data_IF_880661210586
#
_entry.id   IF_880661210586
#
_cell.length_a   1.000
_cell.length_b   1.000
_cell.length_c   1.000
_cell.angle_alpha   90.00
_cell.angle_beta   90.00
_cell.angle_gamma   90.00
#
_symmetry.space_group_name_H-M   'P 1'
#
loop_
_entity.id
_entity.type
_entity.pdbx_description
1 polymer ?
#
# COMPACT_ATOMS: atom_id res chain seq x y z
N UNK A 1 17.34 -19.34 7.83
CA UNK A 1 16.73 -18.21 7.35
C UNK A 1 15.77 -18.11 5.76
N UNK A 2 14.93 -18.65 5.72
CA UNK A 2 13.71 -18.35 4.75
C UNK A 2 13.56 -17.14 4.10
N UNK A 3 14.51 -17.17 2.68
CA UNK A 3 14.46 -16.26 1.75
C UNK A 3 13.12 -16.14 0.91
N UNK A 4 12.03 -15.38 1.57
CA UNK A 4 10.67 -14.80 0.94
C UNK A 4 10.95 -14.04 -0.25
N UNK A 5 9.57 -13.68 -0.92
CA UNK A 5 9.47 -12.40 -1.81
C UNK A 5 10.31 -11.51 -1.16
N UNK A 6 10.37 -11.28 0.05
CA UNK A 6 10.01 -9.72 0.53
C UNK A 6 11.91 -9.65 1.01
N UNK A 7 12.36 -10.98 1.18
CA UNK A 7 13.74 -10.98 1.66
C UNK A 7 14.81 -11.18 0.83
N UNK A 8 14.73 -11.31 -0.39
CA UNK A 8 15.54 -12.22 -1.49
C UNK A 8 16.29 -11.05 -1.78
N UNK A 9 15.75 -9.74 -2.08
CA UNK A 9 16.34 -8.53 -2.68
C UNK A 9 16.17 -7.68 -2.15
N UNK A 10 16.46 -7.59 -0.80
CA UNK A 10 16.76 -6.30 -0.03
C UNK A 10 15.36 -4.89 -0.30
N UNK A 11 14.42 -5.79 -0.66
CA UNK A 11 13.40 -4.73 -0.86
C UNK A 11 13.48 -3.61 -2.25
N UNK A 12 14.51 -3.71 -2.87
CA UNK A 12 15.09 -2.99 -3.82
C UNK A 12 13.63 -2.89 -5.35
N UNK A 13 13.05 -3.86 -5.57
CA UNK A 13 11.84 -3.52 -6.34
C UNK A 13 10.20 -3.78 -5.60
N UNK A 14 10.55 -3.67 -4.06
CA UNK A 14 9.43 -3.35 -2.99
C UNK A 14 9.08 -1.94 -2.46
N UNK A 15 7.89 -1.65 -2.35
CA UNK A 15 7.34 -0.46 -2.10
C UNK A 15 8.09 0.65 -3.04
N UNK A 16 8.10 1.72 -2.66
CA UNK A 16 8.38 2.90 -3.66
C UNK A 16 9.38 3.19 -4.86
N UNK A 17 8.87 2.19 -5.79
CA UNK A 17 9.94 2.78 -7.27
C UNK A 17 9.35 3.84 -7.78
N UNK A 18 10.51 4.28 -7.99
CA UNK A 18 10.41 5.66 -8.85
C UNK A 18 10.09 5.25 -10.51
N UNK A 19 9.03 5.47 -11.28
CA UNK A 19 9.18 5.03 -12.63
C UNK A 19 9.43 6.60 -13.19
N UNK A 20 9.46 6.61 -14.85
CA UNK A 20 9.43 7.86 -15.67
C UNK A 20 8.52 8.78 -15.07
N UNK A 21 8.65 10.19 -15.36
CA UNK A 21 7.51 11.26 -15.00
C UNK A 21 7.34 11.25 -13.78
N UNK A 22 8.24 11.21 -12.18
CA UNK A 22 8.08 10.99 -10.96
C UNK A 22 6.96 10.72 -10.25
N UNK A 23 6.25 9.83 -10.98
CA UNK A 23 5.55 9.21 -10.70
C UNK A 23 6.06 7.81 -9.37
N UNK A 24 4.90 7.13 -8.43
CA UNK A 24 5.49 6.04 -7.74
C UNK A 24 4.47 5.23 -7.72
N UNK A 25 5.16 4.04 -7.77
CA UNK A 25 4.44 2.36 -7.88
C UNK A 25 4.80 1.98 -6.50
N UNK A 26 3.32 1.64 -5.83
CA UNK A 26 3.63 0.59 -4.60
C UNK A 26 3.76 -0.78 -5.66
N UNK A 27 5.03 -1.61 -5.24
CA UNK A 27 4.76 -3.28 -5.44
C UNK A 27 4.92 -4.05 -4.44
N UNK A 28 3.55 -4.81 -4.49
CA UNK A 28 4.25 -5.76 -3.12
C UNK A 28 4.02 -7.32 -4.78
N UNK A 29 5.50 -7.17 -3.98
CA UNK A 29 6.43 -8.62 -4.89
C UNK A 29 7.45 -7.63 -5.57
N UNK A 30 7.81 -8.55 -6.41
CA UNK A 30 8.70 -7.14 -7.48
C UNK A 30 8.32 -7.14 -8.70
N UNK A 31 8.34 -5.76 -9.39
CA UNK A 31 7.91 -5.70 -10.27
C UNK A 31 8.83 -6.21 -11.80
N UNK A 32 10.13 -7.01 -11.26
CA UNK A 32 11.23 -7.49 -12.59
C UNK A 32 10.51 -8.96 -13.15
N UNK A 33 10.28 -8.83 -13.62
CA UNK A 33 9.48 -10.13 -14.41
C UNK A 33 10.48 -11.17 -14.21
N UNK A 34 10.66 -12.62 -14.21
CA UNK A 34 11.23 -14.21 -14.21
C UNK A 34 11.66 -14.45 -12.43
N UNK A 35 10.93 -13.93 -11.43
CA UNK A 35 10.63 -14.28 -10.58
C UNK A 35 9.50 -14.68 -9.93
N UNK A 36 8.82 -15.92 -9.02
CA UNK A 36 7.84 -15.70 -8.73
C UNK A 36 7.95 -16.11 -6.85
N UNK A 37 7.00 -15.31 -6.17
CA UNK A 37 7.23 -15.58 -4.80
C UNK A 37 5.73 -16.32 -4.53
N UNK A 38 5.74 -17.22 -3.20
CA UNK A 38 4.35 -16.94 -3.00
C UNK A 38 3.93 -15.91 -2.00
N UNK A 39 2.93 -15.66 -1.80
CA UNK A 39 2.06 -14.30 -1.26
C UNK A 39 0.90 -14.60 -0.04
N UNK A 40 1.27 -14.60 0.83
CA UNK A 40 0.66 -14.87 2.23
C UNK A 40 -0.23 -13.71 2.40
N UNK A 41 -1.37 -13.81 3.64
CA UNK A 41 -2.27 -12.86 3.83
C UNK A 41 -1.14 -12.21 5.28
N UNK A 42 -1.07 -11.09 5.09
CA UNK A 42 -0.42 -9.75 6.15
C UNK A 42 0.56 -9.47 5.35
N UNK A 43 1.25 -9.44 3.96
CA UNK A 43 2.10 -9.12 3.15
C UNK A 43 1.37 -7.95 2.71
N UNK A 44 2.75 -7.03 3.09
CA UNK A 44 2.14 -5.47 2.64
C UNK A 44 3.68 -5.33 2.07
N UNK A 45 3.32 -3.69 1.30
CA UNK A 45 4.24 -2.43 1.07
C UNK A 45 3.86 -1.52 1.18
N UNK A 46 4.60 -0.34 1.78
CA UNK A 46 3.93 0.78 2.28
C UNK A 46 5.60 1.87 2.23
N UNK A 47 5.12 2.82 2.31
CA UNK A 47 5.88 4.15 2.65
C UNK A 47 5.20 5.04 3.51
N UNK A 48 5.92 5.05 4.52
CA UNK A 48 5.56 6.54 5.73
C UNK A 48 6.39 7.33 6.00
N UNK A 49 5.90 8.15 6.20
CA UNK A 49 6.77 9.42 6.50
C UNK A 49 6.28 10.34 8.19
N UNK A 50 6.61 10.67 8.74
CA UNK A 50 6.36 11.36 9.90
C UNK A 50 5.64 12.60 9.85
N UNK A 51 5.16 13.23 9.71
CA UNK A 51 4.03 14.33 9.63
C UNK A 51 3.42 15.08 11.06
N UNK A 52 3.53 16.22 10.97
CA UNK A 52 2.77 16.69 12.11
C UNK A 52 1.66 17.18 11.71
N UNK A 53 0.58 16.85 11.89
CA UNK A 53 -1.00 16.61 11.24
C UNK A 53 -1.83 17.91 12.69
N UNK A 54 -0.92 18.92 13.46
CA UNK A 54 -1.89 19.60 13.84
C UNK A 54 -2.70 20.17 13.44
N UNK A 55 -4.00 21.03 13.55
CA UNK A 55 -4.95 21.52 12.64
C UNK A 55 -5.19 20.75 11.48
N UNK A 56 -4.55 19.98 11.20
CA UNK A 56 -5.65 18.99 10.16
C UNK A 56 -6.57 18.00 10.16
N UNK A 57 -7.34 18.21 9.67
CA UNK A 57 -9.14 17.50 9.55
C UNK A 57 -8.66 16.37 8.76
N UNK A 58 -8.18 16.23 7.72
CA UNK A 58 -8.03 14.83 6.66
C UNK A 58 -6.75 14.92 6.90
N UNK A 59 -6.37 13.63 6.01
CA UNK A 59 -4.87 13.25 5.27
C UNK A 59 -6.18 12.37 4.19
N UNK A 60 -5.23 13.27 2.87
CA UNK A 60 -5.94 12.10 1.47
C UNK A 60 -4.91 11.84 0.29
N UNK A 61 -5.06 10.78 0.03
CA UNK A 61 -3.73 10.15 -1.26
C UNK A 61 -4.81 10.02 -2.66
N UNK A 62 -4.33 10.62 -3.51
CA UNK A 62 -4.84 9.95 -4.87
C UNK A 62 -3.94 8.77 -5.74
N UNK A 63 -4.55 7.92 -5.94
CA UNK A 63 -3.53 7.02 -6.53
C UNK A 63 -4.29 5.84 -7.26
N UNK A 64 -3.82 5.01 -8.20
CA UNK A 64 -4.46 3.81 -9.25
C UNK A 64 -3.97 2.98 -8.56
N UNK A 65 -5.22 2.30 -8.10
CA UNK A 65 -5.21 0.92 -7.55
C UNK A 65 -5.35 -0.48 -9.00
N UNK A 66 -4.30 -1.35 -9.35
CA UNK A 66 -4.03 -2.17 -10.19
C UNK A 66 -4.29 -3.47 -9.37
N UNK A 67 -5.35 -4.13 -10.09
CA UNK A 67 -5.57 -5.91 -9.19
C UNK A 67 -5.32 -6.51 -10.03
N UNK A 68 -4.35 -7.73 -10.05
CA UNK A 68 -4.27 -8.79 -10.98
C UNK A 68 -5.51 -9.89 -11.03
N UNK A 69 -5.84 -10.55 -12.08
CA UNK A 69 -6.71 -11.18 -12.29
C UNK A 69 -6.81 -12.53 -11.50
N UNK A 70 -5.53 -12.88 -11.33
CA UNK A 70 -5.76 -13.96 -10.02
C UNK A 70 -5.15 -13.37 -8.95
N UNK A 71 -6.40 -13.28 -7.81
CA UNK A 71 -6.16 -13.88 -6.54
C UNK A 71 -6.61 -14.45 -6.08
N UNK A 72 -6.20 -14.53 -5.13
CA UNK A 72 -6.89 -16.22 -4.04
C UNK A 72 -8.41 -15.95 -3.87
N UNK A 73 -9.17 -17.12 -3.80
CA UNK A 73 -10.24 -16.91 -3.45
C UNK A 73 -11.21 -16.39 -2.18
N UNK A 74 -9.75 -16.01 -1.06
CA UNK A 74 -10.12 -16.01 -0.11
C UNK A 74 -9.29 -14.43 0.66
N UNK A 75 -9.05 -13.77 -0.68
CA UNK A 75 -7.68 -12.92 -0.28
C UNK A 75 -7.96 -11.27 -1.19
N UNK A 76 -7.57 -10.41 -0.68
CA UNK A 76 -7.78 -9.16 -1.39
C UNK A 76 -7.01 -8.41 -1.36
N UNK A 77 -6.73 -7.19 -2.49
CA UNK A 77 -5.64 -6.50 -2.38
C UNK A 77 -6.44 -4.95 -1.87
N UNK A 78 -6.00 -4.16 -0.47
CA UNK A 78 -6.74 -3.38 -0.28
C UNK A 78 -5.00 -2.07 -0.30
N UNK A 79 -5.63 -1.44 -0.39
CA UNK A 79 -4.86 0.19 -0.40
C UNK A 79 -5.40 1.18 0.54
N UNK A 80 -4.14 1.47 1.49
CA UNK A 80 -5.13 2.19 2.93
C UNK A 80 -4.12 2.88 3.38
N UNK A 81 -4.39 3.95 4.07
CA UNK A 81 -3.85 5.14 5.07
C UNK A 81 -3.60 4.89 6.34
N UNK A 82 -2.91 4.46 6.32
CA UNK A 82 -2.90 4.40 8.13
C UNK A 82 -1.71 5.83 9.15
N UNK A 83 -2.39 6.23 10.24
CA UNK A 83 -1.65 6.43 11.03
C UNK A 83 -1.01 5.93 12.53
N UNK A 84 -0.20 5.98 12.92
CA UNK A 84 0.69 5.36 13.84
C UNK A 84 0.12 3.63 13.67
N UNK A 85 0.46 3.28 12.18
CA UNK A 85 0.04 1.65 11.73
C UNK A 85 -1.54 1.68 12.24
N UNK A 86 -2.71 2.31 12.24
CA UNK A 86 -4.07 1.96 12.35
C UNK A 86 -4.12 2.60 11.13
N UNK A 87 -4.92 1.82 10.45
CA UNK A 87 -6.09 2.04 9.36
C UNK A 87 -6.88 3.15 9.62
N UNK A 88 -7.03 4.68 8.89
CA UNK A 88 -8.06 5.47 8.76
C UNK A 88 -9.01 5.43 7.63
N UNK A 89 -8.67 5.11 6.30
CA UNK A 89 -9.00 4.82 5.36
C UNK A 89 -8.27 3.83 4.35
N UNK A 90 -9.44 3.24 3.60
CA UNK A 90 -9.44 2.08 2.72
C UNK A 90 -9.64 1.91 1.31
N UNK A 91 -9.36 1.12 0.44
CA UNK A 91 -9.94 1.23 -0.80
C UNK A 91 -8.98 0.13 -1.09
N UNK A 92 -10.77 -1.26 -2.08
CA UNK A 92 -10.08 -2.05 -2.93
C UNK A 92 -10.50 -2.27 -4.07
N UNK A 93 -10.43 -2.78 -5.27
CA UNK A 93 -11.06 -3.28 -6.75
C UNK A 93 -10.83 -4.72 -6.71
N UNK A 94 -12.00 -4.82 -7.52
CA UNK A 94 -12.11 -6.45 -8.15
C UNK A 94 -10.39 -7.04 -8.69
N UNK A 95 -10.56 -8.06 -8.67
CA UNK A 95 -9.14 -8.77 -9.28
C UNK A 95 -9.78 -8.59 -10.84
N UNK A 96 -8.28 -8.33 -11.38
CA UNK A 96 -8.75 -8.12 -12.77
C UNK A 96 -8.92 -6.41 -13.03
N UNK A 97 -9.12 -5.81 -12.59
CA UNK A 97 -9.49 -4.53 -12.75
C UNK A 97 -8.30 -3.45 -12.36
N UNK A 98 -8.29 -1.92 -12.64
CA UNK A 98 -8.11 -1.03 -12.59
C UNK A 98 -8.69 0.32 -11.62
N UNK A 99 -8.60 0.72 -10.66
CA UNK A 99 -9.40 1.84 -10.17
C UNK A 99 -8.41 3.00 -9.77
N UNK A 100 -9.10 4.19 -9.82
CA UNK A 100 -8.39 5.60 -9.52
C UNK A 100 -9.43 5.62 -8.25
N UNK A 101 -8.58 5.37 -7.07
CA UNK A 101 -9.10 5.78 -5.70
C UNK A 101 -8.38 7.50 -5.61
N UNK A 102 -9.63 8.35 -5.67
CA UNK A 102 -9.41 9.86 -6.04
C UNK A 102 -10.22 10.35 -4.88
N UNK A 103 -10.90 8.82 -3.56
CA UNK A 103 -11.66 9.34 -2.79
C UNK A 103 -11.16 8.61 -1.04
N UNK A 104 -10.02 8.63 -1.02
CA UNK A 104 -9.24 7.75 -0.17
C UNK A 104 -8.33 8.72 0.86
N UNK A 105 -9.02 8.62 2.29
CA UNK A 105 -8.64 9.62 2.92
C UNK A 105 -9.30 9.11 4.13
N UNK A 106 -8.34 9.96 5.50
CA UNK A 106 -8.55 9.27 6.77
C UNK A 106 -8.90 10.53 7.75
N UNK A 107 -9.90 10.49 8.81
CA UNK A 107 -9.31 11.81 9.72
C UNK A 107 -8.78 11.69 10.83
N UNK A 108 -7.97 13.09 10.93
CA UNK A 108 -6.80 13.14 11.73
C UNK A 108 -7.50 14.17 12.42
N UNK A 109 -8.83 14.86 12.25
CA UNK A 109 -9.08 16.08 13.09
C UNK A 109 -9.01 16.02 14.43
N UNK A 110 -8.26 14.83 15.27
CA UNK A 110 -8.03 14.67 17.04
C UNK A 110 -7.15 14.84 17.16
N UNK A 111 -6.24 14.71 15.83
CA UNK A 111 -4.65 14.45 16.24
C UNK A 111 -3.66 15.43 16.41
N UNK A 112 -2.29 15.30 17.47
CA UNK A 112 -1.99 17.12 17.57
C UNK A 112 -0.56 16.32 17.21
N UNK A 113 0.88 16.89 17.26
CA UNK A 113 2.36 16.92 16.58
C UNK A 113 2.08 15.81 15.46
N UNK A 114 3.33 15.25 15.75
CA UNK A 114 4.17 14.43 14.92
C UNK A 114 3.37 12.93 14.92
N UNK A 115 2.83 12.51 13.78
CA UNK A 115 2.31 11.01 13.70
C UNK A 115 2.95 10.27 12.71
N UNK A 116 3.08 9.15 12.63
CA UNK A 116 3.73 8.27 11.03
C UNK A 116 2.34 7.61 9.78
N UNK A 117 2.41 9.15 9.54
CA UNK A 117 1.49 8.43 7.92
C UNK A 117 2.14 7.98 6.93
N UNK A 118 1.13 6.65 6.62
CA UNK A 118 1.51 5.59 5.60
C UNK A 118 0.78 5.39 4.59
N UNK A 119 0.54 5.28 3.47
CA UNK A 119 -0.05 4.44 2.42
C UNK A 119 0.98 2.77 1.87
N UNK A 120 -0.38 1.49 2.32
CA UNK A 120 0.05 0.47 2.50
C UNK A 120 -0.76 0.07 0.89
N UNK A 121 0.18 -0.97 0.65
CA UNK A 121 -0.68 -1.98 -0.13
C UNK A 121 -0.45 -3.68 0.28
N UNK A 122 -1.51 -3.98 0.69
CA UNK A 122 -1.73 -4.97 1.79
C UNK A 122 -2.54 -6.02 1.01
N UNK A 123 -2.33 -7.27 1.00
CA UNK A 123 -3.29 -8.28 0.99
C UNK A 123 -4.17 -8.88 1.78
N UNK A 124 -5.21 -8.99 2.64
CA UNK A 124 -5.92 -9.10 3.28
C UNK A 124 -6.70 -10.32 2.86
N UNK A 125 -7.37 -11.17 4.09
CA UNK A 125 -8.27 -12.11 3.79
C UNK A 125 -9.83 -11.24 3.93
N UNK A 126 -10.74 -11.81 3.11
CA UNK A 126 -12.04 -11.28 3.17
C UNK A 126 -13.22 -12.53 3.41
#
# INVERSE_FOLDING_TARGET
MELDAFRSRLGEGQGRVATAEAEHVFVLGDATGGSEAELTEGDFAEVAQDVDVTDADVVRVWLRLRVPEEVPADLAWVASITVDGRVVGQGTARPGSTRDLTDLLGNVSKLAGAHRIAVRLELVRV
#
